data_IF_075497439242
#
_entry.id   IF_075497439242
#
_cell.length_a   1.000
_cell.length_b   1.000
_cell.length_c   1.000
_cell.angle_alpha   90.00
_cell.angle_beta   90.00
_cell.angle_gamma   90.00
#
_symmetry.space_group_name_H-M   'P 1'
#
loop_
_entity.id
_entity.type
_entity.pdbx_description
1 polymer ?
#
# COMPACT_ATOMS: atom_id res chain seq x y z
N UNK A 1 -23.31 -20.91 13.40
CA UNK A 1 -22.42 -20.15 14.19
C UNK A 1 -22.17 -18.34 14.41
N UNK A 2 -22.45 -17.38 15.09
CA UNK A 2 -23.14 -16.06 14.97
C UNK A 2 -21.00 -15.94 14.27
N UNK A 3 -20.93 -14.79 13.59
CA UNK A 3 -19.65 -14.05 13.86
C UNK A 3 -19.86 -12.59 14.68
N UNK A 4 -18.57 -12.82 15.50
CA UNK A 4 -18.64 -11.94 16.26
C UNK A 4 -18.71 -10.58 16.42
N UNK A 5 -19.14 -9.36 16.62
CA UNK A 5 -19.61 -8.02 16.13
C UNK A 5 -18.43 -7.88 15.50
N UNK A 6 -17.60 -7.90 15.31
CA UNK A 6 -16.06 -7.22 15.29
C UNK A 6 -15.87 -7.70 13.40
N UNK A 7 -16.50 -8.72 13.78
CA UNK A 7 -15.93 -9.62 12.26
C UNK A 7 -17.12 -8.99 11.31
N UNK A 8 -18.02 -9.04 11.71
CA UNK A 8 -19.37 -8.41 10.87
C UNK A 8 -18.65 -6.70 10.29
N UNK A 9 -18.61 -6.14 11.53
CA UNK A 9 -18.08 -4.68 10.82
C UNK A 9 -17.02 -4.49 9.94
N UNK A 10 -15.64 -5.54 9.81
CA UNK A 10 -14.83 -5.50 9.15
C UNK A 10 -15.37 -5.79 7.99
N UNK A 11 -16.20 -6.87 7.83
CA UNK A 11 -16.87 -7.08 6.83
C UNK A 11 -18.07 -6.32 5.65
N UNK A 12 -18.48 -5.59 6.26
CA UNK A 12 -18.79 -4.38 6.04
C UNK A 12 -18.75 -3.20 5.42
N UNK A 13 -17.43 -2.35 6.08
CA UNK A 13 -16.42 -1.93 5.76
C UNK A 13 -15.92 -2.18 4.44
N UNK A 14 -15.47 -3.42 4.38
CA UNK A 14 -14.61 -3.79 3.36
C UNK A 14 -15.48 -3.98 2.24
N UNK A 15 -17.09 -4.41 1.88
CA UNK A 15 -17.94 -4.77 1.09
C UNK A 15 -17.69 -2.68 0.99
N UNK A 16 -18.18 -1.89 1.58
CA UNK A 16 -18.49 -0.64 1.25
C UNK A 16 -16.84 0.07 0.61
N UNK A 17 -15.76 -0.51 0.83
CA UNK A 17 -14.83 0.35 0.11
C UNK A 17 -14.31 -0.59 -1.33
N UNK A 18 -15.17 -1.39 -1.56
CA UNK A 18 -15.22 -2.51 -2.65
C UNK A 18 -16.23 -2.44 -3.53
N UNK A 19 -17.33 -1.87 -2.95
CA UNK A 19 -18.98 -1.59 -3.62
C UNK A 19 -18.64 -0.31 -4.85
N UNK A 20 -18.96 -0.30 -6.12
CA UNK A 20 -19.13 0.81 -6.64
C UNK A 20 -20.76 0.57 -7.21
N UNK A 21 -21.08 1.77 -6.88
CA UNK A 21 -23.27 1.77 -7.04
C UNK A 21 -22.98 2.42 -7.91
N UNK A 22 -22.86 2.84 -9.04
CA UNK A 22 -22.87 3.93 -10.13
C UNK A 22 -22.97 3.27 -11.65
N UNK A 23 -24.13 3.10 -11.74
CA UNK A 23 -25.12 2.53 -12.72
C UNK A 23 -24.82 3.46 -14.31
N UNK A 24 -24.75 4.95 -14.06
CA UNK A 24 -24.86 5.72 -14.72
C UNK A 24 -23.98 7.19 -14.49
N UNK A 25 -22.78 7.16 -14.44
CA UNK A 25 -22.21 8.44 -13.04
C UNK A 25 -21.66 9.39 -14.28
N UNK A 26 -21.86 10.83 -14.00
CA UNK A 26 -21.41 12.04 -14.72
C UNK A 26 -19.41 12.06 -13.96
N UNK A 27 -18.50 12.12 -14.69
CA UNK A 27 -17.42 11.93 -14.66
C UNK A 27 -16.79 12.44 -13.16
N UNK A 28 -17.42 13.45 -12.33
CA UNK A 28 -17.56 13.90 -11.29
C UNK A 28 -17.58 12.84 -9.93
N UNK A 29 -18.77 12.46 -10.33
CA UNK A 29 -18.57 11.23 -9.53
C UNK A 29 -17.44 9.84 -9.45
N UNK A 30 -17.57 9.72 -10.29
CA UNK A 30 -16.33 8.71 -10.62
C UNK A 30 -15.40 9.56 -9.69
N UNK A 31 -14.56 10.55 -10.05
CA UNK A 31 -13.63 10.90 -9.18
C UNK A 31 -13.84 11.01 -7.62
N UNK A 32 -15.10 11.70 -7.54
CA UNK A 32 -15.26 11.67 -5.66
C UNK A 32 -15.56 10.10 -5.36
N UNK A 33 -15.33 9.00 -5.98
CA UNK A 33 -15.93 8.18 -5.85
C UNK A 33 -14.53 7.34 -5.38
N UNK A 34 -13.53 7.59 -6.12
CA UNK A 34 -11.70 7.46 -6.04
C UNK A 34 -11.39 8.34 -5.00
N UNK A 35 -11.35 9.87 -4.84
CA UNK A 35 -11.29 10.66 -3.89
C UNK A 35 -11.82 10.24 -2.68
N UNK A 36 -12.49 9.80 -2.29
CA UNK A 36 -13.37 8.96 -0.67
C UNK A 36 -12.50 7.93 -0.46
N UNK A 37 -11.90 7.22 -1.50
CA UNK A 37 -11.03 5.49 -1.53
C UNK A 37 -9.71 6.03 -0.86
N UNK A 38 -9.33 7.15 -1.21
CA UNK A 38 -7.88 7.48 -0.94
C UNK A 38 -7.02 7.63 0.53
N UNK A 39 -8.48 8.18 1.14
CA UNK A 39 -8.07 7.60 2.46
C UNK A 39 -8.02 6.25 2.87
N UNK A 40 -9.09 5.13 2.89
CA UNK A 40 -8.57 3.87 3.34
C UNK A 40 -7.33 3.26 2.53
N UNK A 41 -7.17 3.29 0.98
CA UNK A 41 -5.67 3.37 0.53
C UNK A 41 -4.56 3.75 1.56
N UNK A 42 -4.54 5.20 1.71
CA UNK A 42 -3.18 5.56 2.15
C UNK A 42 -2.89 5.04 3.52
N UNK A 43 -4.26 4.75 4.63
CA UNK A 43 -4.21 4.02 6.02
C UNK A 43 -3.76 2.76 5.63
N UNK A 44 -4.21 2.19 4.50
CA UNK A 44 -3.89 0.39 4.51
C UNK A 44 -1.89 0.84 4.07
N UNK A 45 -1.82 1.47 3.04
CA UNK A 45 -0.12 1.41 2.47
C UNK A 45 0.62 2.33 4.10
N UNK A 46 0.33 3.10 4.43
CA UNK A 46 1.25 3.70 5.35
C UNK A 46 0.71 3.38 6.71
N UNK A 47 0.10 1.69 7.05
CA UNK A 47 0.60 1.05 7.89
C UNK A 47 1.31 -0.15 7.55
N UNK A 48 1.19 -0.45 6.40
CA UNK A 48 1.69 -1.48 5.46
C UNK A 48 3.57 -0.66 5.74
N UNK A 49 3.84 0.44 5.38
CA UNK A 49 5.33 1.05 5.50
C UNK A 49 5.70 1.03 6.64
N UNK A 50 4.98 1.18 7.65
CA UNK A 50 5.21 1.78 9.10
C UNK A 50 5.69 -0.13 9.61
N UNK A 51 4.99 -0.98 8.89
CA UNK A 51 5.45 -2.39 9.94
C UNK A 51 6.64 -2.45 8.65
N UNK A 52 6.78 -2.60 7.62
CA UNK A 52 8.02 -2.18 6.66
C UNK A 52 9.30 -1.82 7.49
N UNK A 53 9.20 -0.39 7.88
CA UNK A 53 10.29 0.30 8.51
C UNK A 53 10.39 -0.35 9.78
N UNK A 54 9.57 -0.49 10.52
CA UNK A 54 9.79 -1.35 12.11
C UNK A 54 10.52 -2.65 11.58
N UNK A 55 9.98 -3.31 10.60
CA UNK A 55 11.37 -4.79 10.53
C UNK A 55 12.72 -4.06 10.35
N UNK A 56 12.84 -3.37 9.06
CA UNK A 56 13.98 -2.84 8.71
C UNK A 56 14.91 -2.69 10.15
N UNK A 57 14.08 -1.56 11.17
CA UNK A 57 15.32 -1.23 11.97
C UNK A 57 15.01 -2.44 12.99
N UNK A 58 14.02 -3.15 13.41
CA UNK A 58 14.41 -4.44 14.18
C UNK A 58 15.76 -5.28 13.75
N UNK A 59 15.50 -5.76 12.41
CA UNK A 59 16.91 -6.33 11.96
C UNK A 59 18.04 -5.90 12.00
N UNK A 60 18.04 -4.28 11.67
CA UNK A 60 19.03 -3.37 11.39
C UNK A 60 19.85 -3.74 13.32
N UNK A 61 18.55 -2.99 14.63
CA UNK A 61 19.40 -2.92 15.50
C UNK A 61 19.90 -4.49 15.83
N UNK A 62 19.09 -5.22 15.60
CA UNK A 62 19.73 -7.08 16.24
C UNK A 62 20.57 -7.76 15.66
N UNK A 63 21.12 -6.97 13.84
CA UNK A 63 22.30 -7.59 13.61
C UNK A 63 23.76 -6.91 13.97
N UNK A 64 23.38 -5.62 14.62
CA UNK A 64 24.28 -4.56 14.80
C UNK A 64 24.48 -5.25 16.46
N UNK A 65 23.99 -5.22 16.75
CA UNK A 65 24.35 -5.96 18.22
C UNK A 65 25.18 -7.32 18.78
N UNK A 66 24.08 -8.36 17.36
CA UNK A 66 25.15 -9.61 17.71
C UNK A 66 26.55 -9.88 17.03
N UNK A 67 27.00 -8.68 15.96
CA UNK A 67 27.94 -8.65 14.71
C UNK A 67 28.89 -7.47 15.08
N UNK A 68 28.44 -6.52 15.40
CA UNK A 68 29.46 -5.21 16.12
C UNK A 68 29.46 -4.62 14.61
N UNK A 69 28.73 -5.21 13.47
CA UNK A 69 29.30 -4.20 12.14
C UNK A 69 28.09 -2.75 12.23
N UNK A 70 28.65 -2.00 12.46
CA UNK A 70 27.81 -0.76 12.40
C UNK A 70 26.71 -0.77 11.42
N UNK A 71 25.78 0.04 11.64
CA UNK A 71 24.16 0.28 10.81
C UNK A 71 24.76 0.77 9.71
N UNK A 72 24.54 -0.01 8.73
CA UNK A 72 24.53 0.27 7.31
C UNK A 72 23.76 1.31 6.89
N UNK A 73 23.42 2.16 7.55
CA UNK A 73 21.88 3.31 7.15
C UNK A 73 22.62 4.29 6.65
N UNK A 74 21.98 4.56 5.31
CA UNK A 74 22.60 5.71 4.21
C UNK A 74 22.81 6.74 4.88
N UNK A 75 23.77 7.23 4.91
CA UNK A 75 24.39 8.44 5.22
C UNK A 75 24.75 9.65 3.78
N UNK A 76 24.15 10.48 4.08
CA UNK A 76 22.98 10.82 5.30
C UNK A 76 22.00 10.47 5.36
N UNK A 77 21.01 10.75 6.44
CA UNK A 77 20.04 10.45 6.76
C UNK A 77 19.10 11.07 6.33
N UNK A 78 19.65 12.24 5.46
CA UNK A 78 18.48 12.66 4.80
C UNK A 78 18.06 12.04 3.26
N UNK A 79 18.87 10.97 3.29
CA UNK A 79 18.18 10.30 1.59
C UNK A 79 17.22 9.44 2.57
N UNK A 80 17.04 8.82 3.42
CA UNK A 80 15.70 7.94 3.97
C UNK A 80 14.74 8.53 4.28
N UNK A 81 14.98 9.91 4.01
CA UNK A 81 13.80 11.18 4.31
C UNK A 81 13.57 11.21 2.83
N UNK A 82 14.26 11.44 2.05
CA UNK A 82 13.91 11.67 0.87
C UNK A 82 13.29 10.40 0.42
N UNK A 83 14.28 9.15 0.51
CA UNK A 83 13.05 7.83 -0.16
C UNK A 83 11.75 8.12 0.43
N UNK A 84 11.46 8.08 2.04
CA UNK A 84 9.96 8.18 2.01
C UNK A 84 9.13 8.98 1.35
N UNK A 85 9.48 10.06 1.54
CA UNK A 85 8.93 11.53 0.85
C UNK A 85 8.70 11.04 -0.90
N UNK A 86 9.29 10.60 -1.51
CA UNK A 86 9.34 10.11 -2.57
C UNK A 86 8.69 8.91 -2.71
N UNK A 87 8.96 8.33 -2.09
CA UNK A 87 7.64 6.79 -2.21
C UNK A 87 6.06 7.14 -1.65
N UNK A 88 6.25 7.95 -1.01
CA UNK A 88 4.49 8.66 -0.23
C UNK A 88 4.26 9.37 -1.57
N UNK A 89 4.46 10.49 -2.39
CA UNK A 89 4.40 10.90 -3.36
C UNK A 89 4.23 10.05 -4.97
N UNK A 90 4.65 9.00 -4.75
CA UNK A 90 4.95 8.07 -5.61
C UNK A 90 3.47 7.40 -6.11
N UNK A 91 3.16 6.83 -4.45
CA UNK A 91 1.93 6.22 -4.39
C UNK A 91 0.99 6.81 -4.38
N UNK A 92 0.85 7.99 -4.34
CA UNK A 92 -0.75 8.94 -4.56
C UNK A 92 -0.36 9.75 -5.79
N UNK A 93 0.46 9.15 -6.36
CA UNK A 93 0.12 9.77 -8.30
C UNK A 93 -0.33 8.46 -8.59
N UNK A 94 0.17 7.53 -8.26
CA UNK A 94 -0.16 6.00 -9.06
C UNK A 94 -1.58 5.98 -8.78
N UNK A 95 -1.92 6.24 -7.14
CA UNK A 95 -3.51 6.48 -6.76
C UNK A 95 -4.02 6.74 -8.02
N UNK A 96 -3.74 8.24 -8.55
CA UNK A 96 -4.51 9.70 -9.11
C UNK A 96 -4.65 8.72 -10.78
N UNK A 97 -3.71 8.00 -11.12
CA UNK A 97 -4.01 7.19 -12.48
C UNK A 97 -5.07 6.58 -12.65
N UNK A 98 -5.93 5.87 -10.94
CA UNK A 98 -6.66 4.66 -11.03
C UNK A 98 -8.30 5.23 -11.77
N UNK A 99 -8.51 6.45 -11.55
CA UNK A 99 -9.68 7.50 -11.94
C UNK A 99 -9.21 7.68 -13.34
N UNK A 100 -8.42 8.22 -13.64
CA UNK A 100 -8.06 8.97 -14.62
C UNK A 100 -8.24 7.77 -15.78
N UNK A 101 -7.91 6.61 -15.53
CA UNK A 101 -8.22 5.21 -16.07
C UNK A 101 -9.36 4.86 -16.48
N UNK A 102 -10.26 4.81 -15.34
CA UNK A 102 -11.60 4.49 -15.36
C UNK A 102 -12.29 5.54 -16.31
N UNK A 103 -11.95 6.88 -16.74
CA UNK A 103 -12.34 7.97 -17.21
C UNK A 103 -12.30 7.62 -18.30
N UNK A 104 -10.75 7.39 -18.92
CA UNK A 104 -10.42 7.32 -20.38
C UNK A 104 -11.04 5.74 -21.01
N UNK A 105 -10.98 4.63 -19.93
CA UNK A 105 -11.78 4.10 -20.87
C UNK A 105 -13.09 3.91 -21.12
N UNK A 106 -13.73 4.58 -19.80
CA UNK A 106 -15.24 5.11 -20.15
C UNK A 106 -15.62 5.84 -21.53
N UNK A 107 -14.70 6.75 -21.51
CA UNK A 107 -14.58 7.29 -22.53
C UNK A 107 -14.41 6.65 -24.06
N UNK A 108 -13.15 6.05 -23.98
CA UNK A 108 -12.57 5.42 -25.36
C UNK A 108 -13.55 4.20 -25.73
N UNK A 109 -13.66 3.68 -25.19
CA UNK A 109 -15.28 1.99 -25.31
C UNK A 109 -16.56 2.32 -25.11
N UNK A 110 -16.93 3.75 -24.40
CA UNK A 110 -18.22 4.22 -24.52
C UNK A 110 -19.14 3.27 -23.80
N UNK A 111 -18.78 2.50 -22.92
CA UNK A 111 -19.04 1.65 -21.77
C UNK A 111 -19.44 2.03 -20.80
N UNK A 112 -20.21 1.64 -19.78
CA UNK A 112 -20.21 1.60 -18.35
C UNK A 112 -19.40 1.12 -17.37
N UNK A 113 -18.37 1.83 -16.82
CA UNK A 113 -17.17 0.79 -15.58
C UNK A 113 -17.78 0.88 -14.79
N UNK A 114 -18.94 0.38 -14.10
CA UNK A 114 -19.10 0.26 -12.68
C UNK A 114 -18.43 -1.28 -11.79
N UNK A 115 -17.94 -1.80 -12.59
CA UNK A 115 -16.92 -2.89 -11.86
C UNK A 115 -15.49 -2.55 -12.13
N UNK A 116 -15.23 -1.88 -12.91
CA UNK A 116 -13.64 -1.41 -13.36
C UNK A 116 -12.63 -0.54 -12.07
N UNK A 117 -13.98 0.18 -11.50
CA UNK A 117 -12.87 0.61 -10.33
C UNK A 117 -13.05 -0.06 -9.11
N UNK A 118 -13.89 -0.83 -8.77
CA UNK A 118 -13.10 -1.77 -7.76
C UNK A 118 -12.05 -2.25 -7.96
N UNK A 119 -11.98 -3.10 -9.01
CA UNK A 119 -10.90 -4.12 -9.78
C UNK A 119 -9.79 -3.67 -9.62
N UNK A 120 -9.80 -1.92 -10.16
CA UNK A 120 -8.37 -1.24 -10.20
C UNK A 120 -7.67 -1.03 -9.18
N UNK A 121 -8.73 -0.59 -8.40
CA UNK A 121 -8.43 -0.15 -6.81
C UNK A 121 -7.54 -1.03 -6.14
N UNK A 122 -8.64 -2.62 -6.11
CA UNK A 122 -7.75 -3.64 -5.61
C UNK A 122 -6.69 -3.99 -6.46
N UNK A 123 -6.79 -4.18 -6.97
CA UNK A 123 -5.26 -4.15 -7.66
C UNK A 123 -4.11 -3.54 -7.29
N UNK A 124 -4.38 -2.19 -7.42
CA UNK A 124 -3.67 -1.37 -6.94
C UNK A 124 -2.98 -1.36 -5.73
N UNK A 125 -4.20 -1.17 -4.46
CA UNK A 125 -3.86 -1.64 -3.12
C UNK A 125 -3.05 -2.53 -3.11
N UNK A 126 -3.53 -4.01 -3.48
CA UNK A 126 -2.13 -5.33 -3.79
C UNK A 126 -1.20 -5.06 -3.93
N UNK A 127 -0.96 -4.48 -5.31
CA UNK A 127 0.43 -3.86 -5.75
C UNK A 127 1.36 -2.94 -5.16
N UNK A 128 0.82 -1.89 -4.32
CA UNK A 128 1.35 -0.86 -3.50
C UNK A 128 1.71 -1.68 -2.25
N UNK A 129 0.75 -2.85 -1.20
CA UNK A 129 1.00 -3.45 -0.05
C UNK A 129 2.20 -4.40 -0.02
N UNK A 130 2.45 -4.90 -1.58
CA UNK A 130 3.19 -6.57 -1.69
C UNK A 130 4.53 -5.53 -2.10
N UNK A 131 4.65 -4.54 -2.56
CA UNK A 131 6.19 -4.25 -3.55
C UNK A 131 6.62 -3.32 -1.70
N UNK A 132 5.27 -2.62 -1.18
CA UNK A 132 5.54 -1.68 0.09
C UNK A 132 6.73 -3.31 1.03
N UNK A 133 6.03 -4.57 0.84
CA UNK A 133 6.43 -5.45 1.93
C UNK A 133 8.21 -6.17 1.33
N UNK A 134 7.99 -5.79 0.09
CA UNK A 134 9.38 -6.51 -0.31
C UNK A 134 10.22 -6.03 -0.15
N UNK A 135 10.98 -5.11 0.22
CA UNK A 135 12.06 -4.70 1.60
C UNK A 135 12.28 -5.22 2.51
N UNK A 136 11.10 -5.31 2.90
CA UNK A 136 10.96 -5.86 4.60
C UNK A 136 11.54 -7.76 4.30
N UNK A 137 10.90 -7.97 3.51
CA UNK A 137 11.36 -9.75 2.79
C UNK A 137 12.76 -9.57 2.62
N UNK A 138 13.15 -9.03 2.04
CA UNK A 138 14.55 -9.05 1.69
C UNK A 138 15.76 -8.74 2.45
N UNK A 139 15.18 -7.99 3.51
CA UNK A 139 15.95 -7.58 4.76
C UNK A 139 15.93 -8.91 5.67
N UNK A 140 15.10 -9.51 5.98
CA UNK A 140 14.84 -10.60 6.54
C UNK A 140 15.58 -11.75 6.22
N UNK A 141 15.34 -12.19 4.61
CA UNK A 141 16.54 -13.14 4.04
C UNK A 141 17.67 -12.96 4.21
N UNK A 142 17.81 -11.33 3.54
CA UNK A 142 19.57 -11.35 4.07
C UNK A 142 19.92 -11.61 5.05
N UNK A 143 19.22 -11.10 6.45
CA UNK A 143 19.65 -11.52 7.89
C UNK A 143 19.54 -12.80 8.47
N UNK A 144 19.02 -13.55 7.55
CA UNK A 144 19.06 -15.30 7.78
C UNK A 144 20.11 -15.82 7.24
N UNK A 145 20.47 -15.60 5.89
CA UNK A 145 21.61 -16.10 4.78
C UNK A 145 22.47 -15.67 5.32
N UNK A 146 23.40 -13.87 5.56
CA UNK A 146 24.00 -13.84 5.78
C UNK A 146 24.86 -13.73 7.68
N UNK A 147 24.43 -14.72 8.23
CA UNK A 147 25.00 -14.57 9.86
C UNK A 147 24.33 -13.91 10.46
N UNK A 148 23.48 -12.78 10.58
CA UNK A 148 23.11 -12.55 12.61
C UNK A 148 22.78 -13.65 13.02
N UNK A 149 23.41 -15.05 12.75
CA UNK A 149 23.14 -16.46 13.46
C UNK A 149 24.85 -17.02 13.89
N UNK A 150 24.81 -15.56 15.01
CA UNK A 150 26.14 -15.86 16.05
C UNK A 150 25.51 -16.80 17.36
N UNK A 151 25.29 -18.12 16.88
CA UNK A 151 24.94 -18.84 17.80
C UNK A 151 26.04 -20.50 17.29
#
# INVERSE_FOLDING_TARGET
MRAAPLFRISWRLAGWIFAHQLEKSHPAHVVAWWELRRLPYNLIVGATSLLTLSVFYAVAFGCERSIGVPLGMPRPPLLVLIAVVAYWIVVNVFYTCGWILELLVARLWRVSTPIFGPIVFTLFTVVSVVVTLVPAGLVIFLAIFTSCRGL
#
